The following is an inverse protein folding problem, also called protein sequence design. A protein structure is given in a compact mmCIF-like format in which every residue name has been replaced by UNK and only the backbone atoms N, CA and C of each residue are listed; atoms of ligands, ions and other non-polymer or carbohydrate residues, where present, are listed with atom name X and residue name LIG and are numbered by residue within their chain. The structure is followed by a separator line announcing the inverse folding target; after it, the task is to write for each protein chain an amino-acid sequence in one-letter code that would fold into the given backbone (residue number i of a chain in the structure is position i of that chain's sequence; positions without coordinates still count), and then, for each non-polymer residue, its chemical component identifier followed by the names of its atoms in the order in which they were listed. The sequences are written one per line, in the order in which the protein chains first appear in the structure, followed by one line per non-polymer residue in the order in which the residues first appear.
data_IF_446854209417
#
_entry.id   IF_446854209417
#
_cell.length_a   1.000
_cell.length_b   1.000
_cell.length_c   1.000
_cell.angle_alpha   90.00
_cell.angle_beta   90.00
_cell.angle_gamma   90.00
#
_symmetry.space_group_name_H-M   'P 1'
#
loop_
_entity.id
_entity.type
_entity.pdbx_description
1 polymer ?
#
# COMPACT_ATOMS: atom_id res chain seq x y z
N UNK A 1 -10.71 -17.79 7.18
CA UNK A 1 -10.88 -16.35 6.02
C UNK A 1 -10.13 -15.54 6.85
N UNK A 2 -9.30 -14.46 6.20
CA UNK A 2 -8.76 -13.82 6.75
C UNK A 2 -8.73 -12.78 5.21
N UNK A 3 -8.76 -11.35 5.53
CA UNK A 3 -8.32 -10.31 4.52
C UNK A 3 -6.47 -10.84 4.71
N UNK A 4 -5.82 -10.47 3.21
CA UNK A 4 -4.86 -10.50 2.94
C UNK A 4 -3.55 -9.44 3.03
N UNK A 5 -2.56 -9.45 2.88
CA UNK A 5 -1.76 -8.62 3.36
C UNK A 5 -0.39 -8.53 1.38
N UNK A 6 -0.55 -7.58 1.16
CA UNK A 6 -1.15 -5.97 1.23
C UNK A 6 -3.09 -6.01 0.40
N UNK A 7 -3.71 -6.51 0.59
CA UNK A 7 -5.06 -6.89 -0.39
C UNK A 7 -5.58 -5.93 0.59
N UNK A 8 -5.92 -6.22 1.96
CA UNK A 8 -6.21 -5.07 2.88
C UNK A 8 -6.29 -3.34 2.63
N UNK A 9 -4.68 -3.30 2.64
CA UNK A 9 -4.57 -2.35 2.27
C UNK A 9 -5.02 -1.05 1.10
N UNK A 10 -5.39 -2.21 0.03
CA UNK A 10 -5.61 -1.80 -1.37
C UNK A 10 -7.39 -1.45 -0.82
N UNK A 11 -7.92 -2.57 -0.40
CA UNK A 11 -9.71 -2.59 -0.14
C UNK A 11 -9.82 -1.22 0.42
N UNK A 12 -9.30 -0.91 1.89
CA UNK A 12 -9.96 -0.30 2.81
C UNK A 12 -10.03 1.11 2.10
N UNK A 13 -8.97 1.57 1.63
CA UNK A 13 -9.63 3.30 1.46
C UNK A 13 -10.69 3.14 0.13
N UNK A 14 -10.86 2.38 -0.55
CA UNK A 14 -11.56 2.17 -1.72
C UNK A 14 -13.65 2.28 -0.78
N UNK A 15 -13.63 1.64 0.22
CA UNK A 15 -14.51 1.37 1.54
C UNK A 15 -15.36 3.48 1.92
N UNK A 16 -16.14 3.80 1.66
CA UNK A 16 -16.74 4.62 2.11
C UNK A 16 -17.61 4.75 3.40
N UNK A 17 -18.26 3.27 3.23
CA UNK A 17 -19.07 2.69 4.27
C UNK A 17 -17.93 2.71 5.68
N UNK A 18 -18.62 3.26 7.11
CA UNK A 18 -17.85 2.22 7.17
C UNK A 18 -17.70 0.85 8.49
N UNK A 19 -16.71 0.34 7.77
CA UNK A 19 -16.18 -0.70 8.09
C UNK A 19 -15.86 -1.57 9.11
N UNK A 20 -15.61 -0.96 10.03
CA UNK A 20 -15.83 -1.58 11.36
C UNK A 20 -16.79 -1.45 11.82
N UNK A 21 -17.64 -1.36 11.90
CA UNK A 21 -19.57 -1.30 11.95
C UNK A 21 -19.79 -2.47 11.52
N UNK A 22 -19.54 -2.75 10.08
CA UNK A 22 -20.33 -3.75 9.20
C UNK A 22 -18.95 -5.25 10.07
N UNK A 23 -17.59 -5.20 10.38
CA UNK A 23 -17.16 -6.10 10.79
C UNK A 23 -17.92 -6.72 12.06
N UNK A 24 -18.29 -5.59 13.08
CA UNK A 24 -18.64 -5.88 14.72
C UNK A 24 -19.91 -6.04 14.32
N UNK A 25 -20.94 -5.83 13.03
CA UNK A 25 -22.27 -6.85 13.37
C UNK A 25 -21.96 -7.93 12.91
N UNK A 26 -20.96 -8.84 11.34
CA UNK A 26 -20.42 -9.53 11.36
C UNK A 26 -20.03 -10.71 12.66
N UNK A 27 -19.27 -10.20 12.94
CA UNK A 27 -18.57 -11.14 14.77
C UNK A 27 -19.86 -11.02 16.16
N UNK A 28 -20.72 -9.83 15.84
CA UNK A 28 -21.40 -10.54 16.99
C UNK A 28 -23.18 -11.24 16.12
N UNK A 29 -22.60 -11.35 15.05
CA UNK A 29 -24.49 -12.29 14.52
C UNK A 29 -25.42 -11.42 14.10
N UNK A 30 -25.18 -9.45 13.65
CA UNK A 30 -26.06 -9.07 13.94
C UNK A 30 -26.23 -8.35 12.24
N UNK A 31 -25.56 -9.03 11.14
CA UNK A 31 -25.26 -8.27 9.86
C UNK A 31 -26.60 -8.87 9.40
N UNK A 32 -27.87 -7.36 8.92
CA UNK A 32 -28.88 -8.40 8.67
C UNK A 32 -29.08 -8.42 6.84
N UNK A 33 -28.53 -8.04 6.38
CA UNK A 33 -28.47 -8.15 4.50
C UNK A 33 -28.94 -6.84 4.27
N UNK A 34 -29.41 -5.81 5.25
CA UNK A 34 -29.66 -4.64 4.75
C UNK A 34 -28.72 -3.67 4.73
N UNK A 35 -27.31 -3.59 4.82
CA UNK A 35 -26.35 -2.92 5.30
C UNK A 35 -26.00 -2.49 4.02
N UNK A 36 -25.62 -1.65 3.38
CA UNK A 36 -24.93 -1.29 2.10
C UNK A 36 -23.60 -0.79 2.13
N UNK A 37 -22.88 -1.67 1.18
CA UNK A 37 -21.25 -1.77 1.27
C UNK A 37 -21.17 -0.87 0.69
N UNK A 38 -20.77 0.41 0.77
CA UNK A 38 -20.81 1.86 -0.05
C UNK A 38 -19.09 1.90 -0.48
N UNK A 39 -18.81 2.04 -2.24
CA UNK A 39 -17.14 1.88 -2.27
C UNK A 39 -17.32 3.14 -3.52
N UNK A 40 -16.08 3.67 -3.11
CA UNK A 40 -15.21 4.81 -4.06
C UNK A 40 -15.52 4.25 -5.76
N UNK A 41 -15.71 5.19 -6.25
CA UNK A 41 -16.00 4.83 -8.06
C UNK A 41 -14.29 4.62 -8.39
N UNK A 42 -13.46 5.20 -7.87
CA UNK A 42 -11.83 5.18 -8.29
C UNK A 42 -11.44 3.48 -7.76
N UNK A 43 -10.62 3.30 -8.79
CA UNK A 43 -9.57 2.18 -8.40
C UNK A 43 -8.39 2.29 -7.40
N UNK A 44 -8.06 1.32 -6.90
CA UNK A 44 -6.94 1.05 -5.90
C UNK A 44 -5.44 0.62 -6.63
N UNK A 45 -4.21 1.08 -6.30
CA UNK A 45 -3.28 0.31 -6.60
C UNK A 45 -1.88 0.23 -5.47
N UNK A 46 -1.43 -0.58 -4.88
CA UNK A 46 -0.69 -1.33 -4.06
C UNK A 46 0.61 -1.68 -4.69
N UNK A 47 1.92 -1.20 -4.33
CA UNK A 47 3.23 -1.69 -4.23
C UNK A 47 3.93 -1.85 -3.20
N UNK A 48 4.94 -2.78 -2.76
CA UNK A 48 5.42 -3.22 -1.25
C UNK A 48 6.61 -2.46 -1.86
N UNK A 49 7.64 -1.89 -1.09
CA UNK A 49 9.07 -1.48 -0.31
C UNK A 49 9.57 -2.23 0.13
N UNK A 50 10.25 -2.96 -0.03
CA UNK A 50 10.86 -4.01 0.50
C UNK A 50 12.55 -4.01 0.85
N UNK A 51 13.02 -4.41 1.78
CA UNK A 51 14.32 -4.37 1.53
C UNK A 51 15.35 -5.19 0.75
N UNK A 52 16.08 -4.95 -0.16
CA UNK A 52 16.74 -5.88 -0.66
C UNK A 52 17.40 -6.96 -0.15
N UNK A 53 16.77 -8.19 -1.26
CA UNK A 53 17.51 -9.57 -0.46
C UNK A 53 16.45 -10.03 -0.47
N UNK A 54 15.28 -9.57 0.44
CA UNK A 54 13.68 -10.16 0.46
C UNK A 54 13.49 -11.22 -0.61
N UNK A 55 12.72 -12.56 -0.37
CA UNK A 55 12.16 -12.87 1.25
C UNK A 55 13.70 -13.44 1.80
N UNK A 56 14.88 -13.75 1.19
CA UNK A 56 15.98 -14.47 1.83
C UNK A 56 16.43 -13.38 2.80
N UNK A 57 18.20 -13.24 2.30
CA UNK A 57 19.17 -12.33 3.03
C UNK A 57 18.58 -10.57 2.87
N UNK A 58 18.34 -10.25 3.86
CA UNK A 58 18.60 -8.82 3.89
C UNK A 58 18.87 -7.73 5.43
N UNK A 59 19.59 -6.64 4.90
CA UNK A 59 19.61 -6.14 6.07
C UNK A 59 18.26 -5.13 6.86
N UNK A 60 18.33 -4.40 7.88
CA UNK A 60 17.76 -3.55 8.51
C UNK A 60 18.41 -2.30 8.83
N UNK A 61 17.48 -1.53 9.78
CA UNK A 61 18.03 -0.49 10.60
C UNK A 61 18.55 0.84 9.59
N UNK A 62 18.41 1.29 8.18
CA UNK A 62 18.83 1.95 7.83
C UNK A 62 17.28 3.16 8.15
N UNK A 63 17.90 4.89 7.93
CA UNK A 63 16.62 5.70 8.01
C UNK A 63 15.96 6.06 6.71
N UNK A 64 14.65 6.13 6.88
CA UNK A 64 13.30 6.32 5.87
C UNK A 64 13.64 7.33 5.61
N UNK A 65 13.49 8.00 4.41
CA UNK A 65 12.85 9.54 3.98
C UNK A 65 11.78 9.38 3.47
N UNK A 66 11.01 10.49 3.62
CA UNK A 66 9.53 10.72 2.48
C UNK A 66 10.04 12.07 2.58
N UNK A 67 9.74 12.33 0.75
CA UNK A 67 9.81 13.77 0.44
C UNK A 67 8.16 14.15 -0.27
N UNK A 68 7.07 13.05 -0.53
CA UNK A 68 6.51 13.25 -0.59
C UNK A 68 5.30 14.55 -0.19
N UNK A 69 4.16 15.13 -0.97
CA UNK A 69 3.17 15.89 -0.65
C UNK A 69 2.02 14.84 -0.17
N UNK A 70 1.42 15.80 0.93
CA UNK A 70 0.23 14.92 1.30
C UNK A 70 -1.12 14.94 0.29
N UNK A 71 -2.06 13.89 -0.09
CA UNK A 71 -2.86 13.95 -0.91
C UNK A 71 -4.12 12.78 -0.18
N UNK A 72 -4.99 13.27 -0.11
CA UNK A 72 -6.23 12.67 0.20
C UNK A 72 -6.10 10.66 -0.82
N UNK A 73 -5.51 11.04 -1.94
CA UNK A 73 -4.94 9.74 -2.57
C UNK A 73 -4.10 8.54 -2.46
N UNK A 74 -3.58 9.12 -1.43
CA UNK A 74 -1.86 8.59 -1.04
C UNK A 74 -2.14 8.23 0.27
N UNK A 75 -1.49 6.70 0.42
CA UNK A 75 -1.59 6.09 1.64
C UNK A 75 -0.18 5.51 2.11
N UNK A 76 0.78 5.72 3.03
CA UNK A 76 1.82 4.74 2.64
C UNK A 76 1.46 4.50 4.45
N UNK A 77 0.97 2.78 4.02
CA UNK A 77 1.52 1.97 5.58
C UNK A 77 2.43 1.23 5.77
N UNK A 78 2.78 1.61 6.88
CA UNK A 78 4.19 0.97 7.52
C UNK A 78 3.98 -0.11 8.14
N UNK A 79 5.25 -1.12 7.71
CA UNK A 79 4.99 -2.92 8.23
C UNK A 79 5.79 -3.01 8.72
N UNK A 80 7.45 -3.38 8.00
CA UNK A 80 8.37 -3.70 8.87
C UNK A 80 9.23 -2.52 8.86
N UNK A 81 8.46 -1.43 10.16
CA UNK A 81 9.91 -0.22 10.45
C UNK A 81 9.69 -0.13 12.17
N UNK A 82 10.46 0.47 12.09
CA UNK A 82 11.03 0.83 13.70
C UNK A 82 10.95 2.47 14.37
N UNK A 83 10.81 3.13 15.40
CA UNK A 83 11.33 4.37 15.18
C UNK A 83 12.29 4.02 16.86
N UNK A 84 13.70 5.19 16.16
CA UNK A 84 14.89 5.15 17.06
C UNK A 84 14.54 5.99 18.56
N UNK A 85 15.77 6.18 19.33
CA UNK A 85 15.67 7.38 20.08
C UNK A 85 15.01 9.12 19.85
N UNK A 86 15.78 9.14 18.78
CA UNK A 86 15.72 10.59 17.86
C UNK A 86 14.47 10.53 17.06
N UNK A 87 13.46 9.78 16.95
CA UNK A 87 12.15 9.85 16.33
C UNK A 87 12.51 9.52 14.54
N UNK A 88 13.69 8.97 13.99
CA UNK A 88 14.18 8.95 13.16
C UNK A 88 13.17 7.04 12.86
N UNK A 89 12.10 7.04 11.46
CA UNK A 89 11.45 5.69 11.44
C UNK A 89 12.97 5.06 10.43
N UNK A 90 13.04 4.12 10.69
CA UNK A 90 14.35 3.40 10.37
C UNK A 90 13.55 1.65 9.57
N UNK A 91 13.77 0.92 7.93
CA UNK A 91 13.93 -0.39 8.28
C UNK A 91 13.90 -1.51 9.19
N UNK A 92 13.29 -2.15 9.38
CA UNK A 92 13.06 -3.12 10.45
C UNK A 92 12.13 -4.25 9.95
N UNK A 93 12.56 -4.47 8.75
CA UNK A 93 11.66 -5.91 7.91
C UNK A 93 11.93 -5.97 6.90
N UNK A 94 11.58 -7.47 6.30
CA UNK A 94 11.90 -7.56 4.46
C UNK A 94 10.52 -6.71 3.96
N UNK A 95 9.49 -7.01 4.42
CA UNK A 95 8.34 -5.83 3.47
C UNK A 95 8.24 -4.75 4.74
N UNK A 96 8.89 -3.35 4.05
CA UNK A 96 9.17 -2.37 4.62
C UNK A 96 8.09 -1.47 5.37
N UNK A 97 7.38 -0.96 3.77
CA UNK A 97 6.12 0.15 3.38
C UNK A 97 5.29 -0.63 2.31
N UNK A 98 4.24 -0.27 2.53
CA UNK A 98 2.82 -0.58 1.40
C UNK A 98 2.52 0.61 1.21
N UNK A 99 3.00 1.36 0.35
CA UNK A 99 2.37 2.20 -1.00
C UNK A 99 1.05 2.43 -1.64
N UNK A 100 -0.09 2.75 -1.46
CA UNK A 100 -1.56 2.64 -1.61
C UNK A 100 -1.69 3.84 -2.07
N UNK A 101 -2.23 3.90 -3.86
CA UNK A 101 -2.27 5.05 -4.20
C UNK A 101 -3.78 4.56 -5.28
N UNK A 102 -5.30 5.93 -4.76
CA UNK A 102 -6.03 6.12 -5.41
C UNK A 102 -5.66 6.40 -6.95
N UNK A 103 -7.03 6.54 -7.81
CA UNK A 103 -6.90 7.22 -9.23
C UNK A 103 -8.53 6.65 -10.02
N UNK A 104 -9.00 7.21 -11.23
CA UNK A 104 -9.89 7.35 -11.53
C UNK A 104 -9.54 5.90 -12.48
N UNK A 105 -8.62 5.52 -12.48
CA UNK A 105 -8.12 3.95 -13.55
C UNK A 105 -7.06 3.54 -12.90
N UNK A 106 -6.62 2.17 -13.71
CA UNK A 106 -5.50 1.62 -13.42
C UNK A 106 -4.55 2.00 -13.32
N UNK A 107 -4.06 2.57 -14.83
CA UNK A 107 -2.77 3.65 -14.93
C UNK A 107 -2.23 4.72 -14.38
N UNK A 108 -3.52 5.92 -13.92
CA UNK A 108 -3.21 6.69 -12.94
C UNK A 108 -3.06 6.75 -11.45
N UNK A 109 -3.45 5.78 -11.11
CA UNK A 109 -3.27 4.38 -10.25
C UNK A 109 -2.13 4.42 -9.62
N UNK A 110 -1.26 3.37 -10.36
CA UNK A 110 0.15 3.27 -10.64
C UNK A 110 1.25 3.88 -10.56
N UNK A 111 0.24 4.45 -11.77
CA UNK A 111 1.50 6.20 -12.21
C UNK A 111 1.32 6.83 -10.73
N UNK A 112 0.76 7.23 -10.04
CA UNK A 112 0.36 7.37 -8.74
C UNK A 112 1.50 7.22 -8.04
N UNK A 113 1.56 5.60 -7.60
CA UNK A 113 2.28 4.78 -6.98
C UNK A 113 3.88 4.97 -7.13
N UNK A 114 4.26 4.72 -8.29
CA UNK A 114 5.48 4.66 -9.22
C UNK A 114 5.87 6.03 -8.43
N UNK A 115 5.57 7.29 -8.51
CA UNK A 115 5.77 8.46 -8.31
C UNK A 115 6.01 8.35 -7.03
N UNK A 116 5.14 8.16 -6.10
CA UNK A 116 5.80 8.35 -4.43
C UNK A 116 6.83 7.57 -3.99
N UNK A 117 6.83 6.31 -5.11
CA UNK A 117 8.01 5.19 -4.68
C UNK A 117 9.08 6.06 -4.99
N UNK A 118 9.12 6.49 -5.34
CA UNK A 118 10.74 7.36 -6.43
C UNK A 118 10.79 8.65 -5.09
N UNK A 119 10.03 8.75 -4.46
CA UNK A 119 10.55 9.92 -3.52
C UNK A 119 10.38 9.71 -2.15
N UNK A 120 10.36 8.35 -1.80
CA UNK A 120 10.90 7.27 -0.69
C UNK A 120 12.03 7.01 -0.98
N UNK A 121 12.95 6.94 0.09
CA UNK A 121 14.51 6.52 0.20
C UNK A 121 14.50 6.08 1.46
N UNK A 122 15.34 4.75 1.31
CA UNK A 122 16.33 4.07 2.25
C UNK A 122 17.12 3.21 1.53
N UNK A 123 18.32 3.05 2.53
CA UNK A 123 19.48 2.02 1.89
C UNK A 123 18.91 0.78 1.27
N UNK A 124 18.96 0.21 0.09
CA UNK A 124 18.61 -1.08 -0.09
C UNK A 124 17.08 -1.36 -0.54
N UNK A 125 16.00 -0.18 -0.96
CA UNK A 125 15.12 -0.04 -1.34
C UNK A 125 15.11 -0.64 -2.23
N UNK A 126 13.86 -1.46 -2.12
CA UNK A 126 13.80 -2.24 -3.81
C UNK A 126 12.36 -2.66 -3.93
N UNK A 127 11.49 -2.66 -4.94
CA UNK A 127 10.35 -2.89 -5.12
C UNK A 127 10.11 -3.23 -6.93
N UNK A 128 9.18 -3.87 -7.20
CA UNK A 128 9.43 -4.12 -8.39
C UNK A 128 7.97 -3.42 -9.08
N UNK A 129 8.63 -3.70 -10.50
CA UNK A 129 7.69 -2.19 -11.79
C UNK A 129 6.86 -2.77 -12.50
N UNK A 130 6.76 -3.86 -12.42
CA UNK A 130 5.66 -4.89 -12.98
C UNK A 130 4.32 -5.10 -12.70
N UNK A 131 3.93 -4.87 -11.17
CA UNK A 131 2.80 -4.53 -10.29
C UNK A 131 1.56 -4.02 -11.30
N UNK A 132 0.98 -4.89 -11.68
CA UNK A 132 -0.55 -4.13 -12.39
C UNK A 132 -0.33 -4.55 -13.97
N UNK A 133 0.66 -4.84 -14.46
CA UNK A 133 1.45 -4.96 -16.02
C UNK A 133 -0.40 -5.62 -16.74
N UNK A 134 -1.09 -6.86 -16.06
CA UNK A 134 -2.44 -7.18 -16.49
C UNK A 134 -3.62 -6.20 -16.59
N UNK A 135 -3.54 -4.97 -15.79
CA UNK A 135 -4.95 -4.43 -15.96
C UNK A 135 -4.49 -2.79 -16.55
N UNK A 136 -3.44 -2.57 -16.41
CA UNK A 136 -2.89 -1.44 -17.05
C UNK A 136 -2.57 -1.23 -18.65
N UNK A 137 -3.11 -0.29 -19.57
CA UNK A 137 -3.59 0.04 -20.83
C UNK A 137 -1.78 0.22 -20.92
N UNK A 138 -1.04 1.25 -20.84
CA UNK A 138 0.06 1.64 -21.26
C UNK A 138 1.12 0.93 -20.53
N UNK A 139 0.85 -0.12 -20.57
CA UNK A 139 2.15 -0.75 -19.86
C UNK A 139 2.87 -0.98 -20.91
N UNK A 140 4.16 -0.62 -21.12
CA UNK A 140 5.20 -1.10 -22.04
C UNK A 140 6.40 -2.03 -21.37
N UNK A 141 6.63 -3.47 -22.09
CA UNK A 141 7.55 -4.35 -21.47
C UNK A 141 9.18 -3.69 -21.28
N UNK A 142 9.38 -2.36 -21.53
CA UNK A 142 10.48 -1.69 -21.78
C UNK A 142 10.90 -0.72 -20.11
N UNK A 143 10.46 -0.66 -19.58
CA UNK A 143 10.01 -0.04 -18.03
C UNK A 143 11.29 -1.04 -17.02
N UNK A 144 12.23 -1.61 -17.29
CA UNK A 144 12.70 -2.68 -15.92
C UNK A 144 13.79 -1.68 -16.04
#
# INVERSE_FOLDING_TARGET
CRFGDPECQTIMPLMDTNFVNILYKCASGNLNGDEELLSSSKVSACVIASSKGYPENYNVGYPITFNNDESEDIQVFHSGTSINKEGIVLSNGGRVLSVVCQGNDFDSAFNLVYKVLGDINFEGIYFRRDIGHQVRKNFSDGDH
#
